data_IF_641240979855
#
_entry.id   IF_641240979855
#
_cell.length_a   1.000
_cell.length_b   1.000
_cell.length_c   1.000
_cell.angle_alpha   90.00
_cell.angle_beta   90.00
_cell.angle_gamma   90.00
#
_symmetry.space_group_name_H-M   'P 1'
#
loop_
_entity.id
_entity.type
_entity.pdbx_description
1 polymer ?
#
# COMPACT_ATOMS: atom_id res chain seq x y z
N UNK A 1 -3.65 -4.17 22.82
CA UNK A 1 -4.22 -5.56 22.22
C UNK A 1 -3.72 -6.80 21.50
N UNK A 2 -3.49 -7.75 21.92
CA UNK A 2 -2.92 -8.61 21.44
C UNK A 2 -4.29 -9.26 19.96
N UNK A 3 -4.09 -8.87 19.01
CA UNK A 3 -3.82 -8.84 17.75
C UNK A 3 -3.87 -10.52 16.62
N UNK A 4 -4.57 -11.09 16.12
CA UNK A 4 -4.48 -12.34 15.33
C UNK A 4 -3.61 -13.89 16.01
N UNK A 5 -3.25 -14.75 15.39
CA UNK A 5 -2.42 -15.59 15.95
C UNK A 5 -0.63 -16.02 15.43
N UNK A 6 -0.27 -16.94 15.56
CA UNK A 6 1.13 -16.85 14.90
C UNK A 6 1.04 -17.41 13.54
N UNK A 7 -0.21 -18.06 13.25
CA UNK A 7 -0.36 -18.65 11.61
C UNK A 7 -1.31 -16.92 11.19
N UNK A 8 -1.45 -16.13 11.55
CA UNK A 8 -1.95 -15.13 10.85
C UNK A 8 -1.14 -14.32 10.43
N UNK A 9 -1.18 -13.92 8.61
CA UNK A 9 -0.79 -12.25 8.15
C UNK A 9 -1.37 -11.38 8.11
N UNK A 10 -0.61 -10.38 8.26
CA UNK A 10 -0.66 -8.92 7.90
C UNK A 10 -0.16 -8.10 6.76
N UNK A 11 -0.65 -7.70 5.98
CA UNK A 11 0.18 -7.51 4.83
C UNK A 11 -0.51 -5.74 4.80
N UNK A 12 -0.01 -4.46 4.97
CA UNK A 12 -0.24 -3.20 4.59
C UNK A 12 0.59 -3.19 3.54
N UNK A 13 -0.12 -2.10 2.68
CA UNK A 13 -0.05 -1.69 1.33
C UNK A 13 -0.37 0.33 1.61
N UNK A 14 1.13 0.85 1.41
CA UNK A 14 1.34 2.51 1.28
C UNK A 14 1.63 2.98 0.24
N UNK A 15 1.16 4.20 -0.13
CA UNK A 15 1.36 4.95 -0.72
C UNK A 15 0.89 5.98 -1.42
N UNK A 16 1.13 6.88 -2.12
CA UNK A 16 0.45 8.00 -2.16
C UNK A 16 -1.24 7.62 -2.58
N UNK A 17 -1.96 9.23 -2.62
CA UNK A 17 -3.09 8.23 -3.95
C UNK A 17 -2.54 8.07 -5.55
N UNK A 18 -3.61 7.01 -5.74
CA UNK A 18 -3.10 6.82 -7.24
C UNK A 18 -2.16 5.99 -7.60
N UNK A 19 -1.24 5.59 -6.66
CA UNK A 19 -0.05 4.61 -6.96
C UNK A 19 -0.25 3.14 -6.73
N UNK A 20 -1.83 2.54 -6.90
CA UNK A 20 -2.21 1.60 -7.48
C UNK A 20 -2.56 0.35 -6.03
N UNK A 21 -1.99 1.03 -4.55
CA UNK A 21 -2.67 0.01 -3.68
C UNK A 21 -4.12 -0.98 -3.77
N UNK A 22 -5.00 -0.26 -4.31
CA UNK A 22 -6.08 -0.77 -4.65
C UNK A 22 -6.13 -2.18 -5.75
N UNK A 23 -5.50 -1.73 -6.57
CA UNK A 23 -4.74 -2.78 -8.12
C UNK A 23 -4.12 -3.96 -7.59
N UNK A 24 -3.16 -3.94 -6.72
CA UNK A 24 -1.99 -4.71 -6.22
C UNK A 24 -3.01 -5.58 -4.98
N UNK A 25 -4.09 -5.08 -4.29
CA UNK A 25 -4.52 -4.99 -3.13
C UNK A 25 -5.63 -6.69 -3.29
N UNK A 26 -6.45 -5.78 -4.82
CA UNK A 26 -7.82 -7.11 -5.37
C UNK A 26 -6.66 -8.37 -6.22
N UNK A 27 -5.75 -7.91 -6.70
CA UNK A 27 -4.87 -9.13 -7.22
C UNK A 27 -4.32 -9.99 -6.35
N UNK A 28 -3.80 -9.69 -5.37
CA UNK A 28 -3.03 -10.50 -3.85
C UNK A 28 -4.72 -11.28 -3.41
N UNK A 29 -5.42 -10.75 -3.08
CA UNK A 29 -6.67 -11.21 -2.80
C UNK A 29 -7.31 -11.92 -3.80
N UNK A 30 -7.53 -12.00 -5.15
CA UNK A 30 -8.13 -13.00 -5.89
C UNK A 30 -7.22 -14.27 -6.41
N UNK A 31 -5.86 -13.97 -5.93
CA UNK A 31 -4.30 -14.58 -5.87
C UNK A 31 -4.60 -15.68 -4.45
N UNK A 32 -4.35 -15.15 -3.46
CA UNK A 32 -4.30 -16.17 -1.91
C UNK A 32 -6.02 -16.12 -1.41
N UNK A 33 -6.58 -15.61 -1.39
CA UNK A 33 -7.84 -15.29 -0.62
C UNK A 33 -8.27 -14.92 0.10
N UNK A 34 -8.77 -15.28 1.27
CA UNK A 34 -9.36 -14.62 2.25
C UNK A 34 -8.76 -14.67 3.93
N UNK A 35 -8.28 -13.78 4.63
CA UNK A 35 -7.03 -13.87 5.59
C UNK A 35 -5.93 -12.14 5.57
N UNK A 36 -6.47 -11.69 4.77
CA UNK A 36 -5.46 -10.31 4.19
C UNK A 36 -5.95 -8.77 4.70
N UNK A 37 -5.72 -8.42 5.76
CA UNK A 37 -5.73 -7.24 6.02
C UNK A 37 -5.63 -6.21 5.64
N UNK A 38 -6.04 -5.40 4.97
CA UNK A 38 -5.76 -4.35 3.79
C UNK A 38 -5.88 -2.82 3.91
N UNK A 39 -5.13 -1.96 4.64
CA UNK A 39 -4.73 -0.86 4.98
C UNK A 39 -4.17 0.21 4.44
N UNK A 40 -5.08 1.07 4.05
CA UNK A 40 -4.07 2.32 2.95
C UNK A 40 -4.76 3.75 3.22
N UNK A 41 -3.93 4.35 4.51
CA UNK A 41 -3.51 5.64 4.20
C UNK A 41 -2.38 6.11 5.12
N UNK A 42 -2.18 7.27 4.82
CA UNK A 42 -1.04 8.60 4.64
C UNK A 42 -0.68 8.72 6.97
N UNK A 43 -2.52 9.05 6.95
CA UNK A 43 -1.74 9.49 8.49
C UNK A 43 -2.22 8.37 10.09
N UNK A 44 -1.77 6.96 9.18
CA UNK A 44 -2.42 6.30 10.34
C UNK A 44 -0.70 5.65 11.14
N UNK A 45 0.27 6.33 10.54
CA UNK A 45 1.75 5.72 11.13
C UNK A 45 1.69 5.65 12.77
N UNK A 46 1.14 5.59 13.38
CA UNK A 46 1.31 5.50 14.61
C UNK A 46 0.48 3.72 14.93
N UNK A 47 -0.68 4.57 14.61
CA UNK A 47 -1.65 3.87 14.25
C UNK A 47 -1.32 1.85 13.97
N UNK A 48 -0.69 1.86 12.62
CA UNK A 48 0.19 1.18 11.53
C UNK A 48 1.27 0.37 12.37
N UNK A 49 2.52 1.30 13.36
CA UNK A 49 2.90 0.57 14.27
C UNK A 49 2.71 -0.16 15.69
N UNK A 50 1.38 0.42 16.05
CA UNK A 50 1.07 -0.50 17.18
C UNK A 50 0.54 -1.87 16.90
N UNK A 51 -0.61 -1.16 15.58
CA UNK A 51 -0.80 -2.99 14.92
C UNK A 51 0.11 -3.88 14.57
N UNK A 52 1.34 -3.36 13.99
CA UNK A 52 2.61 -4.45 13.69
C UNK A 52 3.25 -5.11 15.36
N UNK A 53 3.05 -4.10 15.86
CA UNK A 53 3.60 -4.31 17.17
C UNK A 53 2.61 -5.54 17.90
N UNK A 54 1.36 -5.29 17.99
CA UNK A 54 0.36 -5.95 18.91
C UNK A 54 0.03 -7.11 17.92
N UNK A 55 0.12 -7.73 16.55
CA UNK A 55 0.05 -8.30 15.62
C UNK A 55 0.77 -9.63 15.67
N UNK A 56 0.16 -11.07 16.69
CA UNK A 56 0.74 -12.08 17.24
C UNK A 56 1.73 -13.10 15.81
N UNK A 57 1.40 -12.69 14.84
CA UNK A 57 1.45 -13.61 13.20
C UNK A 57 2.66 -12.81 12.30
N UNK A 58 3.00 -12.99 11.68
CA UNK A 58 4.26 -11.87 11.01
C UNK A 58 3.02 -11.08 9.97
N UNK A 59 3.91 -10.06 10.19
CA UNK A 59 3.59 -8.08 9.37
C UNK A 59 4.56 -7.93 8.29
N UNK A 60 4.00 -7.89 7.05
CA UNK A 60 4.70 -7.58 5.90
C UNK A 60 4.20 -5.74 5.80
N UNK A 61 4.88 -5.14 5.24
CA UNK A 61 4.23 -3.72 5.11
C UNK A 61 4.95 -3.19 4.14
N UNK A 62 4.32 -2.65 2.38
CA UNK A 62 5.08 -2.47 1.61
C UNK A 62 4.46 -1.39 1.41
N UNK A 63 5.53 -0.25 0.86
CA UNK A 63 5.18 1.03 0.34
C UNK A 63 5.10 1.02 -1.39
N UNK A 64 4.02 1.72 -2.04
CA UNK A 64 3.92 2.28 -3.35
C UNK A 64 4.92 3.48 -3.45
N UNK A 65 6.08 3.33 -4.33
CA UNK A 65 6.74 4.77 -4.21
C UNK A 65 6.44 4.97 -5.96
N UNK A 66 5.57 6.11 -5.75
CA UNK A 66 5.09 6.25 -7.37
C UNK A 66 5.52 7.86 -7.33
N UNK A 67 6.22 8.46 -8.69
CA UNK A 67 6.04 9.64 -8.49
C UNK A 67 5.16 10.72 -8.68
N UNK A 68 5.06 12.07 -8.54
CA UNK A 68 3.98 13.01 -8.80
C UNK A 68 3.39 12.31 -10.50
N UNK A 69 3.98 13.02 -11.61
CA UNK A 69 4.09 12.45 -12.90
C UNK A 69 3.22 11.42 -13.18
N UNK A 70 3.67 10.18 -12.86
CA UNK A 70 3.20 8.94 -13.14
C UNK A 70 1.67 8.80 -12.38
N UNK A 71 1.57 9.66 -11.20
CA UNK A 71 0.36 9.63 -10.57
C UNK A 71 -0.96 9.91 -11.42
N UNK A 72 -0.02 11.71 -11.94
CA UNK A 72 -1.86 12.08 -12.78
C UNK A 72 -1.81 11.44 -14.22
N UNK A 73 -0.97 10.59 -14.69
CA UNK A 73 -1.02 9.92 -16.18
C UNK A 73 -1.65 8.73 -15.60
N UNK A 74 -1.72 7.79 -14.23
CA UNK A 74 -2.50 7.16 -13.74
C UNK A 74 -3.74 7.68 -13.58
N UNK A 75 -3.97 8.63 -13.11
CA UNK A 75 -5.54 9.58 -13.08
C UNK A 75 -6.02 9.66 -14.02
N UNK A 76 -5.37 10.47 -14.88
CA UNK A 76 -6.33 10.79 -16.69
C UNK A 76 -6.76 9.29 -17.36
N UNK A 77 -6.04 8.29 -17.20
CA UNK A 77 -7.13 7.11 -17.73
C UNK A 77 -8.27 6.34 -16.54
N UNK A 78 -8.47 6.82 -15.40
CA UNK A 78 -9.33 6.58 -14.79
C UNK A 78 -11.18 7.46 -14.70
N UNK A 79 -12.03 6.70 -14.30
CA UNK A 79 -13.69 7.37 -14.45
C UNK A 79 -13.06 8.51 -13.45
N UNK A 80 -12.53 8.04 -12.30
CA UNK A 80 -12.41 10.16 -11.32
C UNK A 80 -11.55 11.14 -12.27
N UNK A 81 -11.18 10.88 -13.53
CA UNK A 81 -10.01 11.51 -13.85
C UNK A 81 -10.69 13.41 -13.42
N UNK A 82 -12.16 13.28 -13.39
CA UNK A 82 -12.73 14.68 -13.44
C UNK A 82 -12.65 15.35 -12.00
N UNK A 83 -12.89 14.45 -11.05
CA UNK A 83 -13.00 14.68 -10.14
C UNK A 83 -12.04 15.70 -9.05
N UNK A 84 -10.42 15.55 -9.52
CA UNK A 84 -9.77 16.40 -8.85
C UNK A 84 -8.77 16.63 -10.26
N UNK A 85 -8.19 18.59 -9.57
CA UNK A 85 -6.95 18.92 -10.50
C UNK A 85 -5.71 17.82 -9.83
N UNK A 86 -4.86 18.52 -11.20
CA UNK A 86 -3.38 18.07 -10.97
C UNK A 86 -3.20 19.03 -9.92
N UNK A 87 -3.70 20.32 -9.22
CA UNK A 87 -3.17 21.12 -8.01
C UNK A 87 -3.52 20.75 -7.17
N UNK A 88 -4.83 20.15 -7.19
CA UNK A 88 -5.69 19.49 -5.43
C UNK A 88 -4.73 18.20 -5.36
N UNK A 89 -3.82 17.62 -6.71
CA UNK A 89 -3.39 15.85 -6.24
C UNK A 89 -1.81 16.34 -5.57
N UNK A 90 -1.72 17.63 -5.70
CA UNK A 90 -0.30 17.95 -5.91
C UNK A 90 -0.39 18.15 -4.07
N UNK A 91 -0.94 19.15 -3.63
CA UNK A 91 -1.54 19.13 -1.97
C UNK A 91 -1.43 18.06 -1.00
N UNK A 92 -2.02 17.10 -1.67
CA UNK A 92 -2.22 15.67 -1.10
C UNK A 92 -0.86 14.94 -1.58
N UNK A 93 -0.32 15.19 -2.28
CA UNK A 93 1.12 14.10 -2.43
C UNK A 93 2.20 14.55 -1.78
N UNK A 94 2.69 13.45 -0.89
CA UNK A 94 3.90 13.47 -0.26
C UNK A 94 4.98 12.53 -0.77
N UNK A 95 5.88 13.19 -1.46
CA UNK A 95 7.45 12.77 -1.87
C UNK A 95 7.82 11.51 -0.49
N UNK A 96 7.81 10.05 -1.06
CA UNK A 96 8.34 9.14 0.15
C UNK A 96 7.97 9.08 1.25
N UNK A 97 6.55 9.12 1.55
CA UNK A 97 5.68 9.22 3.02
C UNK A 97 5.98 8.02 3.94
N UNK A 98 7.12 7.43 3.59
CA UNK A 98 7.83 6.35 4.43
C UNK A 98 7.64 5.80 6.21
N UNK A 99 7.48 4.83 6.67
CA UNK A 99 7.89 4.78 8.03
C UNK A 99 8.80 5.09 8.74
N UNK A 100 9.37 5.43 9.63
CA UNK A 100 10.47 5.81 10.33
C UNK A 100 11.46 4.86 10.47
N UNK A 101 10.52 3.91 11.07
CA UNK A 101 11.43 2.63 11.51
C UNK A 101 11.73 1.75 10.29
N UNK A 102 12.03 2.07 9.00
CA UNK A 102 12.54 1.22 8.11
C UNK A 102 11.35 0.17 7.74
N UNK A 103 10.59 -0.22 8.06
CA UNK A 103 9.99 -1.64 8.35
C UNK A 103 9.41 -1.77 6.72
N UNK A 104 8.76 -0.97 5.96
CA UNK A 104 8.42 -1.06 4.62
C UNK A 104 9.23 -1.34 3.23
N UNK A 105 8.45 -2.45 2.29
CA UNK A 105 9.42 -2.70 1.49
C UNK A 105 9.02 -1.48 0.47
N UNK A 106 10.07 -0.83 -0.08
CA UNK A 106 9.43 0.03 -1.21
C UNK A 106 9.57 -1.07 -2.60
N UNK A 107 8.23 -0.21 -3.38
CA UNK A 107 7.79 -1.35 -4.67
C UNK A 107 8.15 0.31 -5.42
N UNK A 108 8.79 0.57 -6.17
CA UNK A 108 9.08 1.34 -7.11
C UNK A 108 7.81 1.54 -8.80
N UNK A 109 7.57 3.06 -9.37
CA UNK A 109 6.80 2.43 -10.60
C UNK A 109 7.30 1.55 -11.27
N UNK A 110 8.23 1.68 -11.55
CA UNK A 110 8.84 0.46 -12.96
C UNK A 110 8.08 -0.47 -12.48
N UNK A 111 7.75 -1.51 -11.35
CA UNK A 111 7.56 -2.41 -10.99
C UNK A 111 6.24 -2.84 -11.61
N UNK A 112 5.96 -4.02 -12.37
CA UNK A 112 4.49 -4.37 -12.90
C UNK A 112 3.22 -5.00 -12.08
N UNK A 113 2.49 -4.73 -11.88
CA UNK A 113 1.60 -5.27 -11.12
C UNK A 113 1.84 -6.84 -10.91
N UNK A 114 2.19 -7.35 -12.10
CA UNK A 114 2.60 -9.10 -11.21
C UNK A 114 3.53 -9.02 -10.32
N UNK A 115 4.74 -8.05 -11.07
CA UNK A 115 5.63 -7.85 -10.10
C UNK A 115 6.06 -7.52 -8.54
N UNK A 116 4.81 -6.53 -8.46
CA UNK A 116 4.39 -6.26 -7.25
C UNK A 116 3.87 -7.45 -6.29
N UNK A 117 2.64 -7.57 -7.04
CA UNK A 117 1.72 -9.12 -6.95
C UNK A 117 2.97 -10.12 -6.27
N UNK A 118 3.67 -10.33 -6.67
CA UNK A 118 4.37 -11.53 -6.45
C UNK A 118 5.39 -11.62 -5.42
N UNK A 119 5.93 -10.00 -5.31
CA UNK A 119 6.80 -9.79 -3.99
C UNK A 119 6.13 -9.73 -2.75
N UNK A 120 4.63 -9.09 -2.92
CA UNK A 120 3.38 -9.10 -1.69
C UNK A 120 3.15 -10.61 -1.28
N UNK A 121 2.97 -11.92 -2.00
CA UNK A 121 3.35 -13.21 -2.35
C UNK A 121 3.72 -14.06 -0.96
N UNK A 122 5.39 -13.03 -1.51
CA UNK A 122 6.53 -14.35 -1.01
C UNK A 122 6.41 -14.14 0.87
N UNK A 123 5.33 -12.65 1.26
CA UNK A 123 5.08 -12.59 2.65
C UNK A 123 3.81 -13.20 3.22
N UNK A 124 3.49 -13.67 2.42
CA UNK A 124 1.73 -14.38 2.01
C UNK A 124 2.03 -16.26 2.36
#
# INVERSE_FOLDING_TARGET
>A
MRTGSPDTRLIVLRGNSGSGKTSVARAVRAAYGRGLALVGHHRYGAMLRSLRRDHAGTSAFFYLDVSFPETLRRHDSRPQRSDFTPDQMREWYQERDLLPDGCETVIGEDSPLEASVRQVLRQV
#
